data_IF_990819581394
#
_entry.id   IF_990819581394
#
_cell.length_a   1.000
_cell.length_b   1.000
_cell.length_c   1.000
_cell.angle_alpha   90.00
_cell.angle_beta   90.00
_cell.angle_gamma   90.00
#
_symmetry.space_group_name_H-M   'P 1'
#
loop_
_entity.id
_entity.type
_entity.pdbx_description
1 polymer ?
#
# COMPACT_ATOMS: atom_id res chain seq x y z
N UNK A 1 -5.55 -8.22 7.76
CA UNK A 1 -5.24 -7.77 6.33
C UNK A 1 -5.70 -6.38 6.12
N UNK A 2 -6.70 -5.57 6.67
CA UNK A 2 -6.91 -4.17 6.92
C UNK A 2 -6.28 -3.17 6.66
N UNK A 3 -5.63 -3.40 7.85
CA UNK A 3 -4.33 -2.38 8.79
C UNK A 3 -3.44 -2.07 7.59
N UNK A 4 -2.44 -2.77 6.92
CA UNK A 4 -1.80 -2.47 5.75
C UNK A 4 -2.35 -1.36 5.14
N UNK A 5 -3.99 -1.33 4.21
CA UNK A 5 -4.24 -0.43 3.71
C UNK A 5 -4.12 1.23 4.44
N UNK A 6 -3.97 0.99 5.46
CA UNK A 6 -3.71 2.25 6.03
C UNK A 6 -2.52 3.16 5.80
N UNK A 7 -1.81 2.71 5.08
CA UNK A 7 -0.45 3.19 5.17
C UNK A 7 -0.69 4.23 4.00
N UNK A 8 -1.99 4.20 3.18
CA UNK A 8 -1.91 5.24 1.65
C UNK A 8 -2.73 6.54 2.83
N UNK A 9 -3.20 6.37 3.76
CA UNK A 9 -3.73 7.36 4.76
C UNK A 9 -2.60 8.38 5.36
N UNK A 10 -1.94 7.36 6.08
CA UNK A 10 -0.85 7.45 6.62
C UNK A 10 0.10 8.12 5.88
N UNK A 11 0.42 7.78 4.70
CA UNK A 11 1.23 8.54 3.16
C UNK A 11 0.78 10.06 3.22
N UNK A 12 -0.52 10.23 3.11
CA UNK A 12 -1.40 10.85 2.86
C UNK A 12 -1.36 12.24 3.91
N UNK A 13 -1.47 11.87 4.99
CA UNK A 13 -1.00 12.82 6.41
C UNK A 13 0.11 13.28 6.35
N UNK A 14 1.33 12.36 6.63
CA UNK A 14 2.50 12.61 6.11
C UNK A 14 3.03 13.02 5.58
N UNK A 15 2.90 13.21 4.16
CA UNK A 15 3.11 13.92 3.05
C UNK A 15 2.91 15.39 2.94
N UNK A 16 1.60 15.67 4.23
CA UNK A 16 1.34 17.13 3.63
C UNK A 16 2.34 18.40 4.81
N UNK A 17 2.38 17.56 6.01
CA UNK A 17 3.70 18.84 6.38
C UNK A 17 4.82 18.33 5.45
N UNK A 18 5.25 17.57 5.23
CA UNK A 18 7.17 16.47 4.55
C UNK A 18 6.97 16.94 3.37
N UNK A 19 5.83 17.69 2.67
CA UNK A 19 6.26 18.04 1.49
C UNK A 19 5.78 19.18 1.11
N UNK A 20 4.88 19.73 1.73
CA UNK A 20 4.74 21.37 1.84
C UNK A 20 3.36 21.11 1.29
N UNK A 21 2.66 20.34 0.75
CA UNK A 21 1.59 19.84 0.10
C UNK A 21 0.43 20.22 0.74
N UNK A 22 -0.37 20.99 -0.10
CA UNK A 22 -1.69 21.74 0.58
C UNK A 22 -2.93 20.34 0.62
N UNK A 23 -2.70 20.36 1.76
CA UNK A 23 -4.54 18.75 1.77
C UNK A 23 -5.78 19.76 2.13
N UNK A 24 -5.95 19.95 1.07
CA UNK A 24 -7.88 20.04 0.96
C UNK A 24 -8.41 19.30 1.51
N UNK A 25 -8.81 19.61 2.82
CA UNK A 25 -10.03 19.41 4.08
C UNK A 25 -10.85 18.54 2.92
N UNK A 26 -11.47 18.73 1.82
CA UNK A 26 -12.51 17.85 1.51
C UNK A 26 -11.60 16.78 0.72
N UNK A 27 -10.52 16.76 0.29
CA UNK A 27 -9.55 15.66 -0.26
C UNK A 27 -9.05 14.26 0.69
N UNK A 28 -9.56 15.01 2.10
CA UNK A 28 -8.91 14.56 3.64
C UNK A 28 -10.83 13.21 3.90
N UNK A 29 -11.14 14.11 3.76
CA UNK A 29 -12.59 13.25 4.07
C UNK A 29 -12.97 12.61 3.23
N UNK A 30 -12.62 12.77 1.86
CA UNK A 30 -12.75 11.80 0.97
C UNK A 30 -11.90 10.33 0.76
N UNK A 31 -10.46 10.54 1.31
CA UNK A 31 -9.22 9.71 1.56
C UNK A 31 -9.71 8.41 2.88
N UNK A 32 -10.55 9.26 3.85
CA UNK A 32 -11.36 8.55 5.05
C UNK A 32 -12.81 7.70 4.48
N UNK A 33 -13.64 8.58 3.85
CA UNK A 33 -14.63 7.47 2.88
C UNK A 33 -13.86 6.23 2.49
N UNK A 34 -13.16 6.46 1.50
CA UNK A 34 -12.59 5.20 1.01
C UNK A 34 -11.89 4.27 1.58
N UNK A 35 -10.99 4.58 2.71
CA UNK A 35 -10.92 3.86 3.93
C UNK A 35 -11.60 2.70 4.83
N UNK A 36 -13.20 3.93 4.50
CA UNK A 36 -14.47 2.96 5.17
C UNK A 36 -14.60 2.15 4.36
N UNK A 37 -14.70 2.11 3.05
CA UNK A 37 -15.01 1.25 2.02
C UNK A 37 -14.20 0.02 2.20
N UNK A 38 -12.41 0.28 2.45
CA UNK A 38 -11.79 -0.76 2.63
C UNK A 38 -11.75 -1.65 4.05
N UNK A 39 -12.32 -0.81 5.34
CA UNK A 39 -12.75 -1.81 6.31
C UNK A 39 -13.66 -2.62 6.00
N UNK A 40 -14.69 -1.94 5.71
CA UNK A 40 -16.39 -2.68 5.33
C UNK A 40 -15.85 -4.05 4.38
N UNK A 41 -15.07 -4.02 3.57
CA UNK A 41 -14.58 -5.29 2.58
C UNK A 41 -13.76 -6.41 3.38
N UNK A 42 -12.70 -5.68 4.30
CA UNK A 42 -11.56 -6.45 4.61
C UNK A 42 -12.14 -7.22 6.17
N UNK A 43 -13.76 -6.58 6.84
CA UNK A 43 -14.46 -7.16 7.99
C UNK A 43 -15.24 -7.93 7.76
N UNK A 44 -15.13 -8.18 6.02
CA UNK A 44 -16.47 -9.09 5.39
C UNK A 44 -17.45 -8.62 6.02
N UNK A 45 -18.30 -7.13 6.33
CA UNK A 45 -19.48 -6.92 6.40
C UNK A 45 -19.84 -6.89 7.82
N UNK A 46 -18.77 -7.42 8.73
CA UNK A 46 -18.61 -7.57 10.48
C UNK A 46 -17.32 -6.59 11.38
N UNK A 47 -17.95 -5.31 11.10
CA UNK A 47 -16.65 -4.51 11.48
C UNK A 47 -16.93 -4.24 12.97
N UNK A 48 -18.09 -4.88 13.94
CA UNK A 48 -18.05 -5.12 14.97
C UNK A 48 -17.26 -6.49 15.54
N UNK A 49 -16.74 -7.15 14.99
CA UNK A 49 -16.65 -8.14 15.19
C UNK A 49 -14.83 -8.02 15.46
N UNK A 50 -14.70 -6.82 15.34
CA UNK A 50 -12.88 -6.76 15.61
C UNK A 50 -12.46 -7.08 17.15
N UNK A 51 -13.01 -8.52 17.48
CA UNK A 51 -11.93 -9.14 18.58
C UNK A 51 -10.59 -8.16 18.92
N UNK A 52 -10.41 -7.35 19.38
CA UNK A 52 -8.87 -6.54 20.09
C UNK A 52 -7.86 -8.01 20.50
N UNK A 53 -8.13 -9.21 19.94
CA UNK A 53 -7.25 -9.94 20.34
C UNK A 53 -5.95 -10.30 20.57
N UNK A 54 -5.15 -8.83 20.11
CA UNK A 54 -3.60 -8.85 20.17
C UNK A 54 -3.48 -7.32 20.50
N UNK A 55 -3.56 -6.49 21.09
CA UNK A 55 -3.51 -5.07 21.19
C UNK A 55 -1.91 -4.90 20.65
N UNK A 56 -0.57 -5.56 21.34
CA UNK A 56 0.50 -5.66 20.92
C UNK A 56 0.18 -5.48 19.13
N UNK A 57 0.03 -6.79 18.25
CA UNK A 57 0.03 -7.12 16.64
C UNK A 57 -0.95 -6.00 16.72
N UNK A 58 -2.04 -5.21 16.93
CA UNK A 58 -2.63 -3.98 16.06
C UNK A 58 -0.93 -2.84 15.90
N UNK A 59 -0.71 -2.56 17.20
CA UNK A 59 0.48 -1.50 17.46
C UNK A 59 1.61 -1.48 16.87
N UNK A 60 2.22 -3.36 16.54
CA UNK A 60 3.49 -3.19 15.67
C UNK A 60 2.87 -3.07 14.12
N UNK A 61 1.74 -3.08 14.03
CA UNK A 61 1.11 -3.15 12.36
C UNK A 61 0.64 -1.63 12.17
N UNK A 62 0.64 -0.95 12.94
CA UNK A 62 0.38 0.43 12.84
C UNK A 62 2.15 1.22 12.65
N UNK A 63 2.51 0.51 13.82
CA UNK A 63 4.12 1.02 13.55
C UNK A 63 4.72 0.91 12.21
N UNK A 64 4.63 -0.28 11.47
CA UNK A 64 5.22 -0.72 10.14
C UNK A 64 4.44 0.23 9.43
N UNK A 65 2.76 0.55 9.52
CA UNK A 65 2.54 1.43 8.38
C UNK A 65 3.00 2.62 8.36
N UNK A 66 3.39 3.09 9.36
CA UNK A 66 3.83 4.33 9.98
C UNK A 66 5.69 4.62 9.40
N UNK A 67 6.67 3.58 9.54
CA UNK A 67 7.72 3.40 9.04
C UNK A 67 7.33 3.28 7.30
N UNK A 68 6.71 2.73 7.19
CA UNK A 68 6.55 2.29 5.48
C UNK A 68 5.72 3.85 4.66
N UNK A 69 4.94 4.73 5.50
CA UNK A 69 4.54 5.20 4.68
C UNK A 69 6.13 6.62 4.93
N UNK A 70 6.75 6.86 5.95
CA UNK A 70 7.60 7.77 6.21
C UNK A 70 9.15 7.20 4.98
N UNK A 71 9.40 5.86 4.86
CA UNK A 71 10.39 5.70 3.84
C UNK A 71 9.61 5.86 2.53
N UNK A 72 8.55 6.01 2.03
CA UNK A 72 8.35 6.66 0.61
C UNK A 72 8.26 8.16 0.88
N UNK A 73 7.69 8.67 1.88
CA UNK A 73 7.91 10.52 2.11
C UNK A 73 9.03 10.85 1.34
N UNK A 74 10.32 10.40 2.60
CA UNK A 74 11.81 10.27 2.72
C UNK A 74 12.09 10.01 1.04
N UNK A 75 12.15 8.91 1.31
CA UNK A 75 12.59 8.64 -0.85
C UNK A 75 12.09 8.94 -1.94
N UNK A 76 10.69 10.11 -1.59
CA UNK A 76 10.57 10.96 -2.68
C UNK A 76 11.03 12.61 -2.55
N UNK A 77 11.87 12.89 -1.25
CA UNK A 77 12.17 13.96 -1.27
C UNK A 77 13.70 13.82 -1.75
N UNK A 78 14.17 12.88 -1.45
CA UNK A 78 15.70 12.72 -2.30
C UNK A 78 15.58 13.17 -3.28
N UNK A 79 16.79 13.93 -4.00
CA UNK A 79 16.93 14.28 -5.03
C UNK A 79 17.70 13.10 -6.51
N UNK A 80 17.39 12.02 -5.92
CA UNK A 80 17.68 10.65 -6.39
C UNK A 80 17.51 10.30 -7.61
N UNK A 81 17.75 9.70 -8.46
CA UNK A 81 17.22 9.18 -9.48
C UNK A 81 16.15 8.04 -8.90
N UNK A 82 14.84 7.48 -9.23
CA UNK A 82 14.09 6.28 -8.33
C UNK A 82 15.21 5.01 -8.98
N UNK A 83 15.79 4.76 -9.71
CA UNK A 83 16.46 3.39 -10.28
C UNK A 83 17.53 3.53 -8.94
N UNK A 84 18.25 4.55 -9.01
CA UNK A 84 19.47 4.76 -7.92
C UNK A 84 18.83 4.54 -6.83
N UNK A 85 18.22 5.28 -6.26
CA UNK A 85 17.51 5.29 -5.11
C UNK A 85 16.54 3.85 -5.03
N UNK A 86 16.54 2.88 -5.38
CA UNK A 86 15.88 1.59 -4.93
C UNK A 86 16.92 0.21 -4.95
N UNK A 87 17.92 1.00 -5.86
CA UNK A 87 19.15 0.18 -5.63
C UNK A 87 20.32 0.49 -4.33
N UNK A 88 20.40 1.78 -3.91
CA UNK A 88 20.59 1.70 -2.86
C UNK A 88 19.69 1.20 -1.44
N UNK A 89 18.35 1.20 -1.48
CA UNK A 89 17.62 0.80 -0.34
C UNK A 89 17.88 -1.08 -0.60
N UNK A 90 18.06 -1.37 -1.79
CA UNK A 90 18.34 -3.12 -1.91
C UNK A 90 19.30 -3.56 -1.52
N UNK A 91 20.63 -2.78 -2.05
CA UNK A 91 21.93 -2.35 -1.61
C UNK A 91 22.22 -2.99 0.00
N UNK A 92 21.20 -2.03 0.83
CA UNK A 92 21.34 -1.56 2.44
C UNK A 92 20.97 -2.87 2.92
N UNK A 93 19.98 -3.43 2.15
CA UNK A 93 18.58 -4.36 2.70
C UNK A 93 19.44 -5.70 2.84
N UNK A 94 20.52 -5.76 1.68
CA UNK A 94 21.13 -7.29 1.35
C UNK A 94 22.09 -7.91 2.67
N UNK A 95 23.20 -7.11 3.16
CA UNK A 95 23.51 -7.47 4.34
C UNK A 95 22.69 -8.31 5.38
N UNK A 96 21.53 -7.36 5.56
CA UNK A 96 21.04 -7.19 6.65
C UNK A 96 20.07 -8.55 6.47
N UNK A 97 19.45 -8.76 5.35
CA UNK A 97 18.96 -9.96 4.90
C UNK A 97 19.84 -11.27 4.81
N UNK A 98 20.72 -11.11 4.41
CA UNK A 98 22.17 -12.34 4.90
C UNK A 98 22.35 -12.56 5.46
N UNK A 99 22.65 -11.97 7.35
CA UNK A 99 22.67 -11.81 8.31
C UNK A 99 21.58 -12.74 9.10
N UNK A 100 20.36 -11.88 8.27
CA UNK A 100 19.06 -12.80 9.29
C UNK A 100 18.82 -13.96 8.69
N UNK A 101 19.27 -14.41 7.46
CA UNK A 101 19.56 -16.13 7.17
C UNK A 101 20.41 -16.73 7.58
N UNK A 102 21.75 -16.41 7.91
CA UNK A 102 22.57 -16.72 8.82
C UNK A 102 22.15 -17.08 10.04
N UNK A 103 21.61 -16.37 11.03
CA UNK A 103 21.11 -16.54 12.35
C UNK A 103 19.40 -17.70 12.22
N UNK A 104 18.94 -17.73 11.15
CA UNK A 104 17.73 -17.91 11.33
C UNK A 104 17.49 -19.69 10.64
N UNK A 105 18.87 -20.05 10.18
CA UNK A 105 18.79 -21.48 9.52
C UNK A 105 17.74 -21.84 8.61
N UNK A 106 17.41 -20.50 7.86
CA UNK A 106 16.33 -20.49 6.79
C UNK A 106 16.98 -21.64 5.56
N UNK A 107 16.35 -22.09 4.97
CA UNK A 107 16.81 -23.11 4.40
C UNK A 107 16.68 -22.43 2.84
N UNK A 108 17.59 -22.33 2.11
CA UNK A 108 17.40 -22.43 0.33
C UNK A 108 16.33 -22.60 -0.17
N UNK A 109 15.69 -22.46 -0.85
CA UNK A 109 14.60 -22.82 -2.12
C UNK A 109 15.15 -24.40 -2.44
N UNK A 110 15.29 -25.55 -2.59
CA UNK A 110 15.88 -26.68 -3.14
C UNK A 110 15.08 -26.82 -4.26
N UNK A 111 13.63 -26.05 -5.00
CA UNK A 111 13.95 -25.81 -6.19
C UNK A 111 13.51 -25.10 -6.78
N UNK A 112 13.74 -25.37 -8.43
CA UNK A 112 13.89 -23.95 -9.22
C UNK A 112 12.65 -23.23 -9.30
N UNK A 113 11.23 -23.64 -9.06
CA UNK A 113 10.42 -22.63 -9.26
C UNK A 113 10.25 -21.85 -8.07
N UNK A 114 10.95 -21.93 -6.91
CA UNK A 114 11.24 -21.06 -5.91
C UNK A 114 11.93 -19.96 -6.14
N UNK A 115 13.25 -20.27 -6.77
CA UNK A 115 13.97 -19.13 -7.10
C UNK A 115 13.30 -17.99 -8.51
N UNK A 116 12.27 -18.50 -9.40
CA UNK A 116 11.79 -18.66 -10.43
C UNK A 116 10.66 -17.46 -9.80
N UNK A 117 10.20 -18.11 -8.96
CA UNK A 117 9.32 -17.36 -7.77
C UNK A 117 9.76 -15.82 -7.56
N UNK A 118 11.10 -16.15 -6.70
CA UNK A 118 11.55 -14.57 -6.00
C UNK A 118 12.09 -14.22 -7.31
N UNK A 119 12.84 -14.37 -8.53
CA UNK A 119 13.28 -13.57 -9.61
C UNK A 119 12.31 -12.59 -10.14
N UNK A 120 10.53 -13.49 -10.11
CA UNK A 120 9.52 -12.87 -10.62
C UNK A 120 9.27 -11.53 -9.64
N UNK A 121 9.01 -12.09 -8.52
CA UNK A 121 8.41 -10.88 -7.53
C UNK A 121 9.48 -9.68 -7.09
N UNK A 122 10.95 -10.22 -7.28
CA UNK A 122 12.01 -9.01 -7.41
C UNK A 122 11.82 -8.23 -8.61
N UNK A 123 11.72 -8.53 -9.31
CA UNK A 123 12.02 -8.17 -10.88
C UNK A 123 10.24 -7.48 -10.82
N UNK A 124 9.36 -7.71 -11.08
CA UNK A 124 8.32 -7.21 -11.20
C UNK A 124 7.67 -6.27 -10.64
N UNK A 125 7.05 -6.89 -9.10
CA UNK A 125 6.62 -6.92 -7.96
C UNK A 125 7.34 -5.20 -6.92
N UNK A 126 9.02 -5.67 -7.16
CA UNK A 126 9.32 -4.77 -6.21
C UNK A 126 10.66 -4.10 -6.87
N UNK A 127 11.05 -4.50 -8.26
CA UNK A 127 11.62 -3.58 -9.17
C UNK A 127 10.71 -2.54 -9.75
N UNK A 128 10.47 -2.82 -10.91
CA UNK A 128 9.59 -2.13 -11.95
C UNK A 128 8.06 -1.78 -11.05
N UNK A 129 7.96 -2.39 -10.24
CA UNK A 129 6.31 -1.11 -9.88
C UNK A 129 7.19 -0.52 -8.77
N UNK A 130 8.33 -1.07 -8.09
CA UNK A 130 8.32 0.47 -7.01
C UNK A 130 9.12 1.59 -8.43
N UNK A 131 9.52 1.22 -8.82
CA UNK A 131 10.61 2.56 -10.08
C UNK A 131 9.43 3.40 -10.49
N UNK A 132 8.31 2.96 -10.60
CA UNK A 132 7.15 3.21 -11.77
C UNK A 132 6.42 4.01 -10.13
N UNK A 133 6.15 3.24 -9.68
CA UNK A 133 5.39 4.01 -8.29
C UNK A 133 5.84 5.39 -7.40
N UNK A 134 7.70 5.21 -7.38
CA UNK A 134 8.53 6.22 -6.88
C UNK A 134 8.72 7.19 -7.90
N UNK A 135 8.95 7.15 -9.36
CA UNK A 135 8.52 7.94 -10.46
C UNK A 135 7.62 8.88 -10.47
N UNK A 136 6.73 8.30 -10.30
CA UNK A 136 5.29 9.20 -10.27
C UNK A 136 4.63 9.68 -8.79
N UNK A 137 5.57 9.26 -7.31
CA UNK A 137 5.77 10.12 -6.63
C UNK A 137 6.27 11.49 -6.57
N UNK A 138 7.91 10.97 -7.38
CA UNK A 138 8.35 12.45 -7.67
C UNK A 138 7.99 13.55 -8.62
N UNK A 139 6.73 12.95 -9.68
CA UNK A 139 6.37 13.57 -10.93
C UNK A 139 5.36 14.36 -10.74
N UNK A 140 4.15 13.76 -9.41
CA UNK A 140 3.03 14.32 -9.08
C UNK A 140 3.30 15.73 -7.70
N UNK A 141 2.22 16.37 -8.50
CA UNK A 141 2.46 17.82 -7.54
C UNK A 141 1.28 17.44 -6.30
N UNK A 142 0.27 16.53 -6.22
CA UNK A 142 -0.26 15.81 -5.05
C UNK A 142 0.16 14.28 -4.96
N UNK A 143 0.95 14.33 -4.01
CA UNK A 143 1.06 13.05 -3.35
C UNK A 143 -0.40 12.49 -3.13
N UNK A 144 -1.06 13.38 -2.05
CA UNK A 144 -3.19 12.62 -2.11
C UNK A 144 -3.38 11.60 -2.82
N UNK A 145 -3.39 12.63 -3.99
CA UNK A 145 -3.53 11.87 -5.48
C UNK A 145 -3.45 10.78 -6.05
N UNK A 146 -2.18 10.36 -5.82
CA UNK A 146 -1.74 9.32 -6.05
C UNK A 146 -1.66 7.85 -5.23
N UNK A 147 -1.52 8.27 -3.81
CA UNK A 147 -2.11 7.67 -2.37
C UNK A 147 -3.75 7.31 -2.90
N UNK A 148 -4.59 7.97 -3.37
CA UNK A 148 -5.98 7.25 -3.66
C UNK A 148 -5.94 6.31 -5.01
N UNK A 149 -5.04 6.50 -5.68
CA UNK A 149 -5.13 5.23 -6.71
C UNK A 149 -4.56 3.73 -6.18
N UNK A 150 -3.88 3.68 -4.89
CA UNK A 150 -4.19 2.28 -4.27
C UNK A 150 -5.10 2.54 -4.19
N UNK A 151 -6.19 2.83 -3.55
CA UNK A 151 -7.66 2.38 -3.14
C UNK A 151 -8.30 1.63 -4.38
N UNK A 152 -7.97 2.05 -5.48
CA UNK A 152 -8.26 0.67 -6.51
C UNK A 152 -7.98 -0.26 -6.44
N UNK A 153 -6.73 -0.51 -5.90
CA UNK A 153 -6.17 -1.82 -6.00
C UNK A 153 -6.83 -2.88 -5.55
N UNK A 154 -7.84 -2.93 -4.28
CA UNK A 154 -8.97 -3.90 -3.63
C UNK A 154 -9.85 -4.23 -4.78
N UNK A 155 -11.02 -3.30 -5.56
CA UNK A 155 -11.10 -3.62 -6.42
C UNK A 155 -11.00 -4.05 -7.72
N UNK A 156 -10.10 -3.76 -8.45
CA UNK A 156 -9.12 -4.34 -9.42
C UNK A 156 -8.85 -5.72 -9.14
N UNK A 157 -8.19 -5.74 -7.80
CA UNK A 157 -8.14 -7.71 -7.28
C UNK A 157 -9.08 -8.07 -7.49
N UNK A 158 -10.21 -7.55 -6.85
CA UNK A 158 -11.61 -8.10 -7.26
C UNK A 158 -12.11 -8.96 -8.45
N UNK A 159 -12.34 -7.61 -9.00
CA UNK A 159 -12.61 -7.84 -10.42
C UNK A 159 -11.61 -9.29 -11.27
N UNK A 160 -10.39 -9.31 -11.36
CA UNK A 160 -9.55 -10.73 -11.42
C UNK A 160 -9.79 -11.41 -10.95
N UNK A 161 -9.95 -11.85 -9.41
CA UNK A 161 -10.58 -13.02 -8.60
C UNK A 161 -11.30 -13.37 -9.41
N UNK A 162 -12.83 -12.74 -9.42
CA UNK A 162 -14.12 -12.69 -10.24
C UNK A 162 -13.84 -13.41 -11.52
N UNK A 163 -13.35 -12.54 -12.47
CA UNK A 163 -13.09 -12.95 -13.96
C UNK A 163 -11.97 -14.41 -14.18
N UNK A 164 -11.46 -14.50 -13.26
CA UNK A 164 -9.64 -15.38 -13.49
C UNK A 164 -10.36 -16.67 -12.53
N UNK A 165 -10.73 -16.24 -11.13
CA UNK A 165 -10.94 -17.45 -9.70
C UNK A 165 -12.40 -17.91 -10.07
N UNK A 166 -13.87 -17.42 -10.79
CA UNK A 166 -15.01 -17.54 -10.91
C UNK A 166 -15.53 -17.52 -9.30
N UNK A 167 -14.78 -16.58 -8.19
CA UNK A 167 -15.27 -16.73 -6.83
C UNK A 167 -16.68 -15.92 -6.92
N UNK A 168 -17.63 -16.43 -6.02
CA UNK A 168 -19.28 -15.59 -6.19
C UNK A 168 -18.53 -14.30 -5.15
N UNK A 169 -18.98 -13.37 -5.92
CA UNK A 169 -18.65 -11.77 -5.29
C UNK A 169 -19.82 -11.28 -4.41
N UNK A 170 -19.48 -11.51 -3.13
CA UNK A 170 -20.65 -11.02 -1.79
C UNK A 170 -20.90 -9.71 -1.82
N UNK A 171 -22.27 -9.83 -1.61
CA UNK A 171 -22.93 -8.25 -1.29
C UNK A 171 -21.71 -7.18 -0.52
N UNK A 172 -20.98 -7.40 0.33
CA UNK A 172 -20.39 -6.57 1.23
C UNK A 172 -19.51 -6.08 0.27
N UNK A 173 -18.59 -6.80 -0.84
CA UNK A 173 -17.85 -6.55 -1.52
C UNK A 173 -18.49 -5.38 -3.06
N UNK A 174 -19.49 -5.83 -3.40
CA UNK A 174 -20.27 -3.99 -3.85
C UNK A 174 -20.34 -3.06 -3.55
N UNK A 175 -20.81 -3.45 -2.20
CA UNK A 175 -21.19 -1.89 -1.80
C UNK A 175 -19.72 -1.00 -0.85
N UNK A 176 -18.51 -2.16 -0.54
CA UNK A 176 -17.26 -1.66 -0.17
C UNK A 176 -16.55 -0.70 -1.43
N UNK A 177 -16.86 -1.46 -2.48
CA UNK A 177 -16.69 -1.10 -4.17
C UNK A 177 -17.18 0.09 -4.33
N UNK A 178 -18.42 0.14 -4.07
CA UNK A 178 -19.19 1.77 -4.37
C UNK A 178 -18.80 2.87 -3.68
N UNK A 179 -18.51 2.67 -2.30
CA UNK A 179 -17.93 3.46 -0.77
C UNK A 179 -16.77 4.27 -1.41
N UNK A 180 -15.41 3.09 -2.20
CA UNK A 180 -14.11 3.73 -2.75
C UNK A 180 -14.09 3.95 -4.02
N UNK A 181 -15.06 3.96 -4.97
CA UNK A 181 -15.79 4.35 -5.96
C UNK A 181 -16.15 6.20 -5.89
N UNK A 182 -17.08 5.95 -4.50
CA UNK A 182 -17.45 7.88 -4.60
C UNK A 182 -16.51 8.57 -3.67
N UNK A 183 -15.86 7.88 -3.00
CA UNK A 183 -14.52 8.48 -1.87
C UNK A 183 -13.75 8.90 -2.69
N UNK A 184 -12.88 8.55 -4.14
CA UNK A 184 -12.53 8.75 -4.89
C UNK A 184 -12.72 9.37 -6.09
N UNK A 185 -14.14 9.12 -6.11
CA UNK A 185 -14.83 10.72 -6.84
C UNK A 185 -14.41 12.06 -6.27
N UNK A 186 -15.01 11.65 -4.98
CA UNK A 186 -15.20 13.32 -4.21
C UNK A 186 -13.76 13.76 -3.48
N UNK A 187 -12.74 12.96 -3.94
CA UNK A 187 -11.53 13.28 -3.84
C UNK A 187 -10.98 14.03 -5.27
N UNK A 188 -11.23 13.77 -6.55
CA UNK A 188 -10.97 14.16 -7.55
C UNK A 188 -12.03 15.81 -7.59
N UNK A 189 -12.71 15.41 -7.42
CA UNK A 189 -13.67 17.22 -7.32
C UNK A 189 -13.29 18.29 -5.98
N UNK A 190 -12.51 17.36 -5.00
CA UNK A 190 -12.19 18.36 -4.43
C UNK A 190 -10.55 19.22 -4.50
N UNK A 191 -10.07 18.75 -5.48
CA UNK A 191 -8.50 19.08 -5.65
C UNK A 191 -8.80 19.40 -7.45
N UNK A 192 -9.77 19.80 -7.77
CA UNK A 192 -10.19 20.71 -9.20
C UNK A 192 -10.57 22.03 -8.95
#
# INVERSE_FOLDING_TARGET
>A
MAINYSWGITLALLAAPLLRQRLSSGALLAACISYGGIVVIATRGAPLSLDFAQPLGVGLALLSTLLWSLYWVINTRLSLDPEVNLFLNFSGALPLLLALLWLSDTPFPTVWQGWAGGLYVGLFEMGIAFVLWMGAMKATTSTLRISSLIFLSPPLSLLLIWVIAGEPVQAYTLFGLALILIGLWLQRRAES
#
